data_IF_573744091425
#
_entry.id   IF_573744091425
#
_cell.length_a   1.000
_cell.length_b   1.000
_cell.length_c   1.000
_cell.angle_alpha   90.00
_cell.angle_beta   90.00
_cell.angle_gamma   90.00
#
_symmetry.space_group_name_H-M   'P 1'
#
loop_
_entity.id
_entity.type
_entity.pdbx_description
1 polymer ?
#
# COMPACT_ATOMS: atom_id res chain seq x y z
N UNK A 1 -14.02 12.40 -5.98
CA UNK A 1 -13.21 12.53 -5.26
C UNK A 1 -11.91 14.00 -5.11
N UNK A 2 -11.70 14.80 -4.58
CA UNK A 2 -11.08 15.75 -4.93
C UNK A 2 -9.58 15.31 -4.52
N UNK A 3 -8.86 15.37 -5.84
CA UNK A 3 -7.10 14.90 -5.23
C UNK A 3 -6.45 15.65 -4.45
N UNK A 4 -7.16 17.05 -4.50
CA UNK A 4 -6.27 17.68 -3.17
C UNK A 4 -6.80 17.49 -2.02
N UNK A 5 -7.90 16.84 -1.55
CA UNK A 5 -8.08 16.59 -0.51
C UNK A 5 -7.49 15.54 0.07
N UNK A 6 -6.97 14.58 -0.72
CA UNK A 6 -6.49 13.19 -0.53
C UNK A 6 -4.79 13.75 -0.01
N UNK A 7 -4.25 14.71 -0.41
CA UNK A 7 -2.94 15.13 0.40
C UNK A 7 -2.90 16.37 1.17
N UNK A 8 -4.06 16.67 1.74
CA UNK A 8 -4.96 17.23 2.98
C UNK A 8 -4.32 17.08 4.28
N UNK A 9 -3.14 17.36 4.74
CA UNK A 9 -2.58 16.19 6.27
C UNK A 9 -3.55 17.54 7.01
N UNK A 10 -4.02 18.76 6.99
CA UNK A 10 -4.80 19.55 8.02
C UNK A 10 -5.90 18.53 8.72
N UNK A 11 -5.23 18.60 10.08
CA UNK A 11 -6.52 17.70 10.79
C UNK A 11 -6.47 15.66 10.61
N UNK A 12 -5.15 15.28 9.82
CA UNK A 12 -4.70 14.32 10.14
C UNK A 12 -4.34 13.67 11.28
N UNK A 13 -4.15 12.61 12.25
CA UNK A 13 -3.04 12.29 12.96
C UNK A 13 -1.39 12.06 12.14
N UNK A 14 -1.20 12.92 12.19
CA UNK A 14 0.47 12.55 11.83
C UNK A 14 1.09 11.02 12.30
N UNK A 15 0.64 10.58 13.63
CA UNK A 15 1.64 9.24 14.16
C UNK A 15 0.45 8.44 13.47
N UNK A 16 -0.42 8.02 13.45
CA UNK A 16 -0.95 7.06 12.28
C UNK A 16 -0.68 7.03 10.64
N UNK A 17 -0.50 8.06 10.10
CA UNK A 17 0.59 8.41 8.89
C UNK A 17 1.57 7.56 9.28
N UNK A 18 2.69 8.20 10.20
CA UNK A 18 3.80 7.16 10.83
C UNK A 18 3.83 5.97 10.61
N UNK A 19 2.77 5.62 11.45
CA UNK A 19 2.70 3.83 11.73
C UNK A 19 1.97 3.36 10.09
N UNK A 20 1.03 3.97 9.37
CA UNK A 20 0.91 3.20 7.80
C UNK A 20 2.37 3.21 7.19
N UNK A 21 2.82 4.22 7.36
CA UNK A 21 4.46 3.92 6.46
C UNK A 21 5.45 3.34 7.40
N UNK A 22 5.26 3.08 8.21
CA UNK A 22 5.98 2.10 9.30
C UNK A 22 5.38 0.57 8.69
N UNK A 23 4.15 0.56 8.57
CA UNK A 23 4.03 -1.08 7.99
C UNK A 23 3.81 -1.23 6.68
N UNK A 24 4.17 -0.64 5.79
CA UNK A 24 3.66 -0.84 4.34
C UNK A 24 5.25 -0.83 4.35
N UNK A 25 6.60 -0.22 4.54
CA UNK A 25 7.81 -0.28 4.50
C UNK A 25 8.02 -1.63 5.29
N UNK A 26 7.82 -2.36 6.29
CA UNK A 26 8.15 -3.59 6.14
C UNK A 26 7.56 -4.31 5.50
N UNK A 27 6.02 -4.22 5.55
CA UNK A 27 5.43 -5.34 4.22
C UNK A 27 6.12 -5.47 2.98
N UNK A 28 6.74 -4.42 2.49
CA UNK A 28 7.17 -4.55 1.29
C UNK A 28 8.50 -4.94 1.20
N UNK A 29 9.34 -4.74 2.49
CA UNK A 29 10.43 -5.11 2.69
C UNK A 29 10.49 -6.78 2.75
N UNK A 30 9.77 -7.48 3.46
CA UNK A 30 9.35 -8.61 3.79
C UNK A 30 8.89 -9.50 2.32
N UNK A 31 7.99 -8.92 1.79
CA UNK A 31 7.46 -9.40 0.86
C UNK A 31 8.67 -9.60 -0.67
N UNK A 32 9.28 -8.88 -0.73
CA UNK A 32 10.28 -8.53 -1.68
C UNK A 32 11.80 -9.69 -1.24
N UNK A 33 11.94 -9.61 0.04
CA UNK A 33 13.10 -10.63 0.88
C UNK A 33 12.37 -12.09 0.35
N UNK A 34 11.09 -12.20 0.70
CA UNK A 34 10.59 -13.74 0.34
C UNK A 34 10.75 -14.16 -1.14
N UNK A 35 10.15 -12.98 -1.95
CA UNK A 35 10.51 -13.35 -3.82
C UNK A 35 11.71 -13.45 -4.19
N UNK A 36 13.07 -12.74 -3.86
CA UNK A 36 14.46 -12.85 -4.09
C UNK A 36 14.94 -14.32 -3.47
N UNK A 37 14.40 -14.34 -2.29
CA UNK A 37 14.62 -15.85 -1.58
C UNK A 37 14.08 -17.09 -2.49
N UNK A 38 13.01 -16.97 -2.77
CA UNK A 38 12.32 -17.79 -4.01
C UNK A 38 12.91 -17.97 -5.40
N UNK A 39 12.89 -17.07 -5.89
CA UNK A 39 13.44 -17.21 -7.38
C UNK A 39 15.12 -17.06 -6.90
N UNK A 40 16.01 -17.19 -6.44
CA UNK A 40 17.09 -17.85 -5.90
C UNK A 40 17.25 -19.24 -5.88
N UNK A 41 16.14 -19.98 -5.53
CA UNK A 41 16.32 -21.60 -5.64
C UNK A 41 15.84 -22.26 -6.80
N UNK A 42 14.58 -21.48 -7.41
CA UNK A 42 13.96 -21.99 -8.44
C UNK A 42 13.49 -20.86 -9.36
N UNK A 43 13.97 -20.20 -10.96
CA UNK A 43 13.91 -19.69 -11.59
C UNK A 43 12.63 -19.92 -12.15
N UNK A 44 11.90 -21.10 -12.53
CA UNK A 44 10.62 -21.88 -13.24
C UNK A 44 9.56 -21.02 -12.46
N UNK A 45 9.71 -20.42 -11.38
CA UNK A 45 8.79 -19.77 -10.47
C UNK A 45 8.34 -18.54 -10.59
N UNK A 46 9.02 -17.78 -11.71
CA UNK A 46 8.90 -16.37 -11.95
C UNK A 46 7.24 -16.06 -12.18
N UNK A 47 6.76 -16.55 -12.69
CA UNK A 47 5.03 -16.43 -12.83
C UNK A 47 4.19 -16.19 -11.22
N UNK A 48 4.73 -17.41 -10.91
CA UNK A 48 3.92 -17.30 -9.11
C UNK A 48 4.25 -16.00 -8.42
N UNK A 49 6.06 -15.86 -8.52
CA UNK A 49 6.05 -15.00 -7.98
C UNK A 49 5.60 -13.28 -8.21
N UNK A 50 5.62 -13.00 -9.35
CA UNK A 50 4.70 -12.15 -10.11
C UNK A 50 3.30 -11.69 -9.51
N UNK A 51 2.39 -13.15 -9.72
CA UNK A 51 1.52 -12.87 -8.81
C UNK A 51 1.48 -12.76 -7.86
N UNK A 52 1.95 -13.49 -6.80
CA UNK A 52 2.16 -13.37 -5.31
C UNK A 52 2.99 -11.54 -4.99
N UNK A 53 3.60 -10.94 -5.78
CA UNK A 53 4.15 -9.41 -5.43
C UNK A 53 3.15 -8.75 -5.83
N UNK A 54 1.82 -8.53 -6.63
CA UNK A 54 0.89 -8.10 -7.11
C UNK A 54 0.05 -8.19 -5.76
N UNK A 55 -0.34 -9.34 -5.27
CA UNK A 55 -1.30 -9.49 -4.31
C UNK A 55 -0.61 -9.03 -3.02
N UNK A 56 0.57 -9.04 -2.77
CA UNK A 56 1.07 -8.40 -1.54
C UNK A 56 0.85 -6.84 -1.70
N UNK A 57 1.46 -6.48 -2.93
CA UNK A 57 1.34 -5.24 -2.82
C UNK A 57 0.54 -4.40 -2.95
N UNK A 58 -0.98 -5.00 -3.18
CA UNK A 58 -2.21 -5.04 -2.62
C UNK A 58 -2.88 -4.94 -0.94
N UNK A 59 -2.42 -6.09 -0.68
CA UNK A 59 -2.77 -6.20 1.04
C UNK A 59 -2.41 -6.30 1.69
N UNK A 60 -0.95 -5.90 1.86
CA UNK A 60 -0.41 -4.93 2.81
C UNK A 60 -0.81 -3.76 3.16
N UNK A 61 -0.97 -2.74 1.93
CA UNK A 61 -1.55 -1.39 1.73
C UNK A 61 -3.17 -1.18 2.02
N UNK A 62 -3.72 -2.41 1.48
CA UNK A 62 -4.90 -2.68 1.81
C UNK A 62 -5.33 -2.30 3.19
N UNK A 63 -4.87 -3.57 3.73
CA UNK A 63 -4.92 -3.40 5.62
C UNK A 63 -4.04 -2.18 6.22
N UNK A 64 -3.12 -2.04 5.75
CA UNK A 64 -2.45 -0.69 6.71
C UNK A 64 -3.77 0.78 6.26
N UNK A 65 -4.09 0.98 5.51
CA UNK A 65 -5.41 2.13 5.16
C UNK A 65 -6.15 1.47 5.73
N UNK A 66 -6.75 0.56 6.06
CA UNK A 66 -8.13 -0.03 6.48
C UNK A 66 -8.07 0.49 7.80
N UNK A 67 -6.62 0.05 8.54
CA UNK A 67 -6.71 -0.05 10.36
C UNK A 67 -6.07 0.89 10.55
N UNK A 68 -5.22 1.59 9.84
CA UNK A 68 -5.01 3.33 9.89
C UNK A 68 -6.31 4.38 9.89
N UNK A 69 -7.05 4.35 9.15
CA UNK A 69 -7.95 4.63 8.89
C UNK A 69 -9.68 4.75 10.04
N UNK A 70 -9.52 3.34 10.43
CA UNK A 70 -10.24 3.01 11.40
C UNK A 70 -10.17 3.82 12.94
N UNK A 71 -8.58 3.03 12.81
CA UNK A 71 -7.98 4.35 14.39
C UNK A 71 -8.46 5.35 14.02
N UNK A 72 -7.80 6.11 12.94
CA UNK A 72 -7.90 7.72 12.90
C UNK A 72 -9.58 8.23 13.01
N UNK A 73 -10.30 7.30 12.86
CA UNK A 73 -11.87 7.97 12.85
C UNK A 73 -12.25 9.02 12.62
N UNK A 74 -11.45 10.04 11.34
CA UNK A 74 -11.66 11.01 11.27
C UNK A 74 -12.15 11.88 10.25
N UNK A 75 -12.80 10.66 9.29
CA UNK A 75 -13.35 10.16 8.05
C UNK A 75 -12.45 10.67 6.94
N UNK A 76 -10.91 10.47 7.36
CA UNK A 76 -9.73 11.04 5.90
C UNK A 76 -9.01 9.55 6.18
N UNK A 77 -9.91 8.97 6.08
CA UNK A 77 -9.17 6.98 5.88
C UNK A 77 -8.37 7.04 4.16
N UNK A 78 -9.04 7.64 3.36
CA UNK A 78 -8.59 7.08 1.87
C UNK A 78 -6.70 8.26 2.07
N UNK A 79 -6.67 9.29 2.98
CA UNK A 79 -5.34 9.74 2.87
C UNK A 79 -4.42 8.91 3.43
N UNK A 80 -4.47 8.34 4.93
CA UNK A 80 -3.89 7.36 5.61
C UNK A 80 -3.13 6.28 4.64
N UNK A 81 -4.21 5.53 3.68
CA UNK A 81 -4.23 4.53 2.82
C UNK A 81 -3.57 5.20 1.77
N UNK A 82 -3.19 6.04 0.87
CA UNK A 82 -2.73 6.39 0.01
C UNK A 82 -1.18 6.90 0.09
N UNK A 83 -1.21 8.43 1.39
CA UNK A 83 0.48 8.70 1.43
C UNK A 83 1.15 7.41 2.56
N UNK A 84 0.52 6.45 3.13
CA UNK A 84 0.94 5.51 4.14
C UNK A 84 1.43 4.31 2.81
N UNK A 85 1.10 4.33 1.61
CA UNK A 85 1.46 3.69 0.69
C UNK A 85 2.81 3.94 -0.17
N UNK A 86 2.55 5.34 -0.21
CA UNK A 86 3.57 5.94 -0.98
C UNK A 86 4.99 5.08 -1.03
N UNK A 87 5.75 4.24 0.61
CA UNK A 87 6.44 3.75 0.98
C UNK A 87 6.39 2.90 0.30
N UNK A 88 5.87 2.26 0.01
CA UNK A 88 5.66 1.05 -0.62
C UNK A 88 5.96 1.21 -1.95
N UNK A 89 5.19 2.01 -2.84
CA UNK A 89 5.63 2.47 -4.18
C UNK A 89 7.30 3.18 -4.51
N UNK A 90 7.71 3.52 -3.38
CA UNK A 90 9.36 4.00 -3.44
C UNK A 90 10.09 2.48 -3.56
N UNK A 91 10.17 1.85 -2.56
CA UNK A 91 10.66 0.90 -2.51
C UNK A 91 10.59 -0.21 -3.45
N UNK A 92 9.11 -0.60 -4.00
CA UNK A 92 8.84 -1.49 -5.42
C UNK A 92 9.63 -0.92 -6.22
N UNK A 93 9.49 0.43 -6.65
CA UNK A 93 10.19 0.91 -7.66
C UNK A 93 11.49 1.02 -7.63
N UNK A 94 12.21 1.53 -6.84
CA UNK A 94 13.45 1.72 -6.36
C UNK A 94 13.73 -0.18 -6.64
N UNK A 95 13.45 -1.17 -6.27
CA UNK A 95 14.39 -2.62 -6.85
C UNK A 95 13.91 -2.91 -7.84
N UNK A 96 12.59 -2.89 -8.09
CA UNK A 96 11.87 -3.14 -9.50
C UNK A 96 12.26 -2.70 -10.86
N UNK A 97 12.76 -1.16 -11.01
CA UNK A 97 13.22 -0.89 -12.07
C UNK A 97 13.71 -1.41 -13.62
N UNK A 98 14.92 -2.43 -12.95
CA UNK A 98 15.03 -3.46 -14.29
C UNK A 98 13.79 -4.49 -14.67
N UNK A 99 12.87 -4.40 -13.84
CA UNK A 99 11.30 -5.40 -14.51
C UNK A 99 11.00 -4.45 -15.05
N UNK A 100 10.97 -3.04 -15.56
CA UNK A 100 10.28 -2.48 -16.25
C UNK A 100 8.79 -2.12 -16.10
N UNK A 101 7.65 -2.67 -16.92
CA UNK A 101 6.28 -2.78 -16.56
C UNK A 101 6.01 -3.26 -15.74
N UNK A 102 6.60 -4.02 -15.01
CA UNK A 102 6.20 -4.95 -14.12
C UNK A 102 6.26 -4.09 -13.00
N UNK A 103 7.18 -3.68 -12.39
CA UNK A 103 7.54 -2.69 -11.29
C UNK A 103 6.88 -1.80 -10.99
N UNK A 104 6.26 -0.46 -12.58
CA UNK A 104 5.26 0.20 -11.92
C UNK A 104 4.26 -0.41 -11.95
N UNK A 105 3.41 -1.92 -12.72
CA UNK A 105 1.91 -2.07 -12.13
C UNK A 105 2.36 -2.63 -10.67
N UNK A 106 3.04 -3.33 -10.23
CA UNK A 106 3.16 -3.30 -8.79
C UNK A 106 3.14 -2.16 -7.72
N UNK A 107 3.73 -1.14 -8.11
CA UNK A 107 3.75 0.30 -7.39
C UNK A 107 2.61 0.60 -7.48
N UNK A 108 1.96 0.79 -9.16
CA UNK A 108 0.07 1.20 -9.05
C UNK A 108 -0.65 -0.13 -7.94
N UNK A 109 -0.66 -0.50 -7.98
CA UNK A 109 -1.25 -2.08 -7.49
C UNK A 109 -1.09 -1.79 -5.82
N UNK A 110 -0.23 -1.38 -5.56
CA UNK A 110 0.30 -0.55 -3.86
C UNK A 110 -0.97 0.32 -3.82
N UNK A 111 -0.46 1.08 -4.92
CA UNK A 111 -1.50 2.78 -4.86
C UNK A 111 -2.95 2.51 -4.75
N UNK A 112 -3.46 1.39 -5.16
CA UNK A 112 -4.86 0.69 -5.70
C UNK A 112 -5.20 0.19 -4.03
N UNK A 113 -4.49 -0.99 -3.22
CA UNK A 113 -4.57 -1.05 -2.09
C UNK A 113 -4.55 -0.38 -1.06
N UNK A 114 -3.78 0.51 -1.09
CA UNK A 114 -4.32 1.89 0.35
C UNK A 114 -5.26 2.78 -0.28
N UNK A 115 -5.20 3.55 -1.19
CA UNK A 115 -6.25 3.95 -1.50
C UNK A 115 -7.89 2.96 -1.27
N UNK A 116 -8.10 1.42 -1.38
CA UNK A 116 -9.40 0.60 -1.43
C UNK A 116 -9.55 0.32 0.18
N UNK A 117 -7.86 0.14 0.70
CA UNK A 117 -8.47 -0.20 2.22
C UNK A 117 -9.09 1.07 3.18
N UNK A 118 -8.21 2.63 2.91
CA UNK A 118 -8.76 3.45 3.19
C UNK A 118 -10.26 4.00 3.16
N UNK A 119 -10.78 3.83 1.48
CA UNK A 119 -12.32 3.60 1.32
C UNK A 119 -12.96 3.04 2.45
N UNK A 120 -12.71 1.46 2.42
CA UNK A 120 -13.20 0.75 3.20
C UNK A 120 -13.36 0.87 4.57
N UNK A 121 -12.26 1.74 5.52
CA UNK A 121 -12.36 2.09 6.76
C UNK A 121 -13.34 3.47 6.83
N UNK A 122 -13.54 4.13 6.11
CA UNK A 122 -14.70 4.91 6.80
C UNK A 122 -16.25 4.82 6.60
N UNK A 123 -16.44 5.07 8.11
CA UNK A 123 -18.19 4.71 8.09
C UNK A 123 -18.80 5.34 7.35
N UNK A 124 -19.74 4.79 6.72
CA UNK A 124 -20.66 4.86 6.00
C UNK A 124 -21.36 5.74 6.74
N UNK A 125 -22.41 6.79 6.87
CA UNK A 125 -23.35 7.51 7.67
C UNK A 125 -24.43 6.89 7.63
N UNK A 126 -24.96 6.33 7.92
CA UNK A 126 -26.49 5.90 8.18
C UNK A 126 -27.35 6.76 7.84
N UNK A 127 -27.99 6.65 6.38
CA UNK A 127 -28.66 7.72 5.96
C UNK A 127 -29.78 8.92 6.47
N UNK A 128 -28.59 9.84 6.29
CA UNK A 128 -29.36 11.46 5.64
C UNK A 128 -30.05 11.08 3.95
#
# INVERSE_FOLDING_TARGET
MNWRQLFNLRGTNLWLIGVGIGWNMVWTFVTLLIAFRVLSRNESMVPAIQLMLMVSAFLGPFLSGWFTGRLAADGRGPTYGVIGSLVSVVLTLGVLVPSGILGLLVAVVALAGGLNGGLLSQRRRPHE
#
